data_IF_662405444436
#
_entry.id   IF_662405444436
#
_cell.length_a   1.000
_cell.length_b   1.000
_cell.length_c   1.000
_cell.angle_alpha   90.00
_cell.angle_beta   90.00
_cell.angle_gamma   90.00
#
_symmetry.space_group_name_H-M   'P 1'
#
loop_
_entity.id
_entity.type
_entity.pdbx_description
1 polymer ?
#
# COMPACT_ATOMS: atom_id res chain seq x y z
N UNK A 1 -1.13 2.86 -29.37
CA UNK A 1 -0.53 3.49 -27.98
C UNK A 1 -1.84 3.10 -27.25
N UNK A 2 -1.34 1.72 -26.47
CA UNK A 2 -1.71 0.95 -25.40
C UNK A 2 -1.23 1.74 -24.36
N UNK A 3 -2.78 2.12 -23.71
CA UNK A 3 -2.59 3.22 -22.27
C UNK A 3 -1.73 2.23 -21.07
N UNK A 4 -0.60 2.18 -20.45
CA UNK A 4 0.20 1.53 -19.86
C UNK A 4 -0.11 2.66 -18.86
N UNK A 5 -1.60 3.17 -17.91
CA UNK A 5 -1.56 3.14 -16.74
C UNK A 5 -0.84 2.36 -16.14
N UNK A 6 0.27 2.85 -15.51
CA UNK A 6 1.05 2.31 -14.21
C UNK A 6 -0.40 2.09 -13.36
N UNK A 7 -0.47 0.97 -12.60
CA UNK A 7 -0.85 0.67 -11.66
C UNK A 7 -0.61 1.78 -10.52
N UNK A 8 -1.47 2.41 -10.35
CA UNK A 8 -1.36 3.17 -9.50
C UNK A 8 -1.26 3.13 -7.94
N UNK A 9 -0.70 3.17 -7.13
CA UNK A 9 -0.59 2.95 -5.76
C UNK A 9 -1.89 2.75 -5.52
N UNK A 10 -2.78 3.39 -5.68
CA UNK A 10 -4.18 3.28 -5.05
C UNK A 10 -4.82 1.75 -5.89
N UNK A 11 -4.11 1.40 -6.32
CA UNK A 11 -4.89 0.01 -6.59
C UNK A 11 -4.10 -1.29 -6.56
N UNK A 12 -2.86 -1.11 -5.35
CA UNK A 12 -2.57 -2.13 -4.91
C UNK A 12 -2.54 -2.65 -3.59
N UNK A 13 -3.24 -1.82 -2.65
CA UNK A 13 -3.70 -1.88 -1.61
C UNK A 13 -5.29 -1.79 -1.37
N UNK A 14 -6.17 -1.84 -0.34
CA UNK A 14 -7.24 -1.02 -0.11
C UNK A 14 -7.60 -0.47 1.49
N UNK A 15 -8.32 0.56 1.69
CA UNK A 15 -8.39 1.35 2.99
C UNK A 15 -9.49 0.57 3.17
N UNK A 16 -9.61 0.27 4.70
CA UNK A 16 -11.36 -0.71 5.54
C UNK A 16 -11.63 0.62 6.86
N UNK A 17 -12.42 1.23 6.58
CA UNK A 17 -12.21 1.65 7.79
C UNK A 17 -13.28 1.28 8.99
N UNK A 18 -13.41 0.79 10.12
CA UNK A 18 -14.15 0.03 11.05
C UNK A 18 -14.24 0.56 12.67
N UNK A 19 -15.68 0.93 12.99
CA UNK A 19 -15.86 1.46 14.14
C UNK A 19 -14.75 1.53 15.60
N UNK A 20 -13.48 0.13 15.20
CA UNK A 20 -12.41 0.01 16.19
C UNK A 20 -11.09 1.26 15.38
N UNK A 21 -10.81 1.20 14.10
CA UNK A 21 -9.75 2.06 13.90
C UNK A 21 -9.83 1.81 11.65
N UNK A 22 -8.85 2.41 11.64
CA UNK A 22 -9.18 2.48 9.84
C UNK A 22 -7.45 0.75 10.06
N UNK A 23 -7.98 0.21 8.96
CA UNK A 23 -7.03 -0.86 8.05
C UNK A 23 -7.01 -1.19 6.56
N UNK A 24 -5.63 -1.19 5.86
CA UNK A 24 -5.46 -1.41 4.87
C UNK A 24 -5.31 -2.76 4.60
N UNK A 25 -5.70 -3.58 3.73
CA UNK A 25 -5.51 -4.35 2.95
C UNK A 25 -4.46 -4.76 2.09
N UNK A 26 -3.28 -5.21 1.68
CA UNK A 26 -2.26 -5.34 0.55
C UNK A 26 -3.56 -6.50 -0.38
N UNK A 27 -3.79 -5.54 -1.71
CA UNK A 27 -4.29 -6.68 -2.82
C UNK A 27 -3.28 -8.08 -3.32
N UNK A 28 -2.13 -7.61 -3.33
CA UNK A 28 -1.25 -8.58 -3.50
C UNK A 28 -1.15 -9.88 -2.70
N UNK A 29 -0.76 -9.57 -1.37
CA UNK A 29 -0.29 -10.81 -0.51
C UNK A 29 -1.93 -10.81 0.42
N UNK A 30 -3.25 -10.39 -0.15
CA UNK A 30 -4.40 -10.37 0.81
C UNK A 30 -4.18 -9.89 2.46
N UNK A 31 -2.80 -9.63 2.83
CA UNK A 31 -2.34 -9.05 4.23
C UNK A 31 -3.13 -7.53 4.41
N UNK A 32 -3.52 -8.08 5.87
CA UNK A 32 -4.78 -6.62 6.55
C UNK A 32 -3.56 -6.17 7.68
N UNK A 33 -3.55 -4.84 7.35
CA UNK A 33 -2.80 -4.39 8.76
C UNK A 33 -3.65 -3.80 9.59
N UNK A 34 -3.30 -3.26 10.96
CA UNK A 34 -4.38 -2.34 11.81
C UNK A 34 -4.83 -2.92 12.63
N UNK A 35 -5.66 -2.67 13.68
CA UNK A 35 -6.48 -1.20 13.71
C UNK A 35 -5.33 -0.16 13.44
N UNK A 36 -5.45 1.08 12.75
CA UNK A 36 -4.52 2.82 12.95
C UNK A 36 -5.68 3.05 13.35
N UNK A 37 -4.92 4.52 14.14
CA UNK A 37 -6.43 5.43 14.78
C UNK A 37 -6.41 6.38 13.94
N UNK A 38 -6.61 6.39 12.82
CA UNK A 38 -6.22 7.55 11.70
C UNK A 38 -5.85 6.60 10.27
N UNK A 39 -6.52 7.48 9.20
CA UNK A 39 -6.35 7.04 7.29
C UNK A 39 -5.15 7.14 7.62
N UNK A 40 -4.23 8.66 8.03
CA UNK A 40 -3.03 8.69 7.46
C UNK A 40 -2.04 7.86 7.99
N UNK A 41 -2.09 7.21 9.16
CA UNK A 41 -1.18 6.56 9.77
C UNK A 41 -1.58 4.79 8.96
N UNK A 42 -2.33 4.33 8.81
CA UNK A 42 -2.44 3.18 7.18
C UNK A 42 -1.99 3.77 6.13
N UNK A 43 -2.20 5.15 6.01
CA UNK A 43 -1.69 5.21 4.54
C UNK A 43 -0.23 5.62 4.55
N UNK A 44 0.02 6.29 5.27
CA UNK A 44 1.97 5.81 5.92
C UNK A 44 2.58 4.55 6.14
N UNK A 45 1.49 3.65 6.88
CA UNK A 45 2.51 2.05 6.27
C UNK A 45 1.98 1.86 5.08
N UNK A 46 1.44 1.92 4.52
CA UNK A 46 1.19 1.68 3.49
C UNK A 46 2.67 1.62 2.63
N UNK A 47 2.61 3.27 2.61
CA UNK A 47 3.67 3.77 1.45
C UNK A 47 4.95 3.03 1.87
N UNK A 48 5.16 2.92 3.21
CA UNK A 48 6.45 2.21 4.00
C UNK A 48 6.53 0.76 3.60
N UNK A 49 5.61 0.07 3.17
CA UNK A 49 5.51 -1.67 3.03
C UNK A 49 5.78 -1.79 1.39
N UNK A 50 4.38 -0.50 0.38
CA UNK A 50 5.13 -0.72 -0.96
C UNK A 50 6.66 -0.08 -1.15
N UNK A 51 7.18 0.81 -0.57
CA UNK A 51 8.36 0.95 -0.93
C UNK A 51 9.46 0.11 -0.43
N UNK A 52 8.94 -0.55 0.99
CA UNK A 52 9.98 -1.89 1.01
C UNK A 52 9.69 -3.08 0.21
N UNK A 53 8.96 -3.15 -0.99
CA UNK A 53 8.71 -3.39 -2.00
C UNK A 53 9.41 -3.23 -3.59
N UNK A 54 10.04 -2.27 -3.18
CA UNK A 54 10.77 -1.12 -4.12
C UNK A 54 12.42 -1.79 -3.91
N UNK A 55 12.64 -2.99 -4.23
CA UNK A 55 13.94 -3.00 -4.15
C UNK A 55 14.72 -2.57 -4.64
N UNK A 56 15.91 -1.70 -3.63
CA UNK A 56 17.05 -1.09 -3.96
C UNK A 56 17.91 -1.85 -4.43
N UNK A 57 17.92 -2.45 -5.96
CA UNK A 57 18.83 -3.44 -6.10
C UNK A 57 19.48 -3.31 -7.42
N UNK A 58 19.59 -2.99 -8.78
CA UNK A 58 20.30 -2.36 -9.62
C UNK A 58 21.35 -0.57 -9.27
N UNK A 59 22.18 -0.97 -8.71
CA UNK A 59 23.55 -0.27 -9.12
C UNK A 59 23.78 -0.02 -9.84
N UNK A 60 23.38 0.93 -11.23
CA UNK A 60 23.98 0.97 -12.74
C UNK A 60 25.38 0.92 -12.17
N UNK A 61 26.34 -0.62 -12.82
CA UNK A 61 27.43 -0.42 -12.76
C UNK A 61 27.83 0.22 -14.07
#
# INVERSE_FOLDING_TARGET
MAGHTPPTEADQARIIERPDGFYWQDKITDEVFGPFPTLLDAMQDMEYNDESDYEPGETLE
#
